data_IF_344886065057
#
_entry.id   IF_344886065057
#
_cell.length_a   1.000
_cell.length_b   1.000
_cell.length_c   1.000
_cell.angle_alpha   90.00
_cell.angle_beta   90.00
_cell.angle_gamma   90.00
#
_symmetry.space_group_name_H-M   'P 1'
#
loop_
_entity.id
_entity.type
_entity.pdbx_description
1 polymer ?
#
# COMPACT_ATOMS: atom_id res chain seq x y z
N UNK A 1 -7.58 12.21 -42.81
CA UNK A 1 -7.24 12.41 -42.22
C UNK A 1 -7.02 10.88 -40.87
N UNK A 2 -5.81 9.98 -40.99
CA UNK A 2 -6.18 8.69 -40.49
C UNK A 2 -5.79 8.67 -38.65
N UNK A 3 -6.98 8.34 -37.71
CA UNK A 3 -6.38 8.26 -36.44
C UNK A 3 -4.67 7.29 -36.41
N UNK A 4 -4.12 7.83 -35.55
CA UNK A 4 -2.31 7.36 -35.50
C UNK A 4 -2.53 5.77 -34.60
N UNK A 5 -2.27 4.83 -35.40
CA UNK A 5 -1.79 3.68 -34.97
C UNK A 5 -1.26 2.90 -33.85
N UNK A 6 -1.95 2.62 -32.60
CA UNK A 6 -1.60 2.56 -31.65
C UNK A 6 -0.59 1.37 -31.96
N UNK A 7 0.74 1.13 -31.31
CA UNK A 7 1.76 0.04 -31.92
C UNK A 7 1.09 -1.16 -31.05
N UNK A 8 1.06 -2.24 -31.76
CA UNK A 8 0.36 -3.76 -31.65
C UNK A 8 1.24 -4.35 -30.28
N UNK A 9 0.69 -3.86 -29.43
CA UNK A 9 1.28 -4.63 -28.46
C UNK A 9 0.54 -6.08 -28.32
N UNK A 10 1.77 -7.11 -28.77
CA UNK A 10 1.03 -8.34 -29.22
C UNK A 10 0.17 -8.69 -28.09
N UNK A 11 -0.84 -9.07 -27.98
CA UNK A 11 -2.30 -9.53 -27.37
C UNK A 11 -1.96 -10.46 -26.41
N UNK A 12 -1.18 -11.00 -25.63
CA UNK A 12 -1.09 -11.92 -24.64
C UNK A 12 -2.42 -12.47 -24.25
N UNK A 13 -2.44 -13.07 -24.20
CA UNK A 13 -4.37 -14.08 -23.71
C UNK A 13 -4.27 -13.19 -22.57
N UNK A 14 -5.42 -12.75 -22.46
CA UNK A 14 -6.24 -11.88 -20.99
C UNK A 14 -5.79 -12.55 -19.95
N UNK A 15 -5.03 -12.07 -18.66
CA UNK A 15 -4.09 -12.83 -17.97
C UNK A 15 -5.64 -12.64 -16.84
N UNK A 16 -5.80 -13.93 -16.14
CA UNK A 16 -6.91 -13.63 -15.04
C UNK A 16 -6.15 -13.16 -14.23
N UNK A 17 -7.02 -11.98 -13.53
CA UNK A 17 -6.49 -11.79 -12.26
C UNK A 17 -6.05 -12.41 -10.95
N UNK A 18 -5.10 -12.18 -10.32
CA UNK A 18 -5.00 -13.33 -9.51
C UNK A 18 -6.16 -13.09 -8.30
N UNK A 19 -6.60 -14.22 -7.09
CA UNK A 19 -7.32 -14.17 -6.20
C UNK A 19 -6.71 -13.08 -5.33
N UNK A 20 -5.36 -12.67 -5.08
CA UNK A 20 -5.33 -11.61 -4.21
C UNK A 20 -5.79 -10.52 -4.97
N UNK A 21 -5.51 -10.14 -6.12
CA UNK A 21 -6.02 -8.89 -6.74
C UNK A 21 -7.28 -8.84 -6.74
N UNK A 22 -8.08 -9.72 -6.78
CA UNK A 22 -9.94 -9.47 -7.13
C UNK A 22 -10.51 -9.44 -5.27
N UNK A 23 -9.40 -10.25 -4.25
CA UNK A 23 -9.45 -9.34 -2.75
C UNK A 23 -9.57 -8.33 -2.20
N UNK A 24 -8.55 -7.58 -2.89
CA UNK A 24 -7.84 -6.03 -2.65
C UNK A 24 -8.78 -5.33 -3.15
N UNK A 25 -8.77 -5.58 -4.47
CA UNK A 25 -10.15 -4.85 -5.61
C UNK A 25 -10.93 -4.77 -4.79
N UNK A 26 -11.96 -5.62 -4.17
CA UNK A 26 -12.66 -5.76 -3.85
C UNK A 26 -13.01 -5.06 -2.46
N UNK A 27 -11.72 -4.84 -1.44
CA UNK A 27 -11.63 -4.07 -0.19
C UNK A 27 -11.76 -2.69 -0.49
N UNK A 28 -11.11 -2.49 -1.89
CA UNK A 28 -11.08 -0.57 -2.03
C UNK A 28 -12.85 -0.66 -2.41
N UNK A 29 -13.48 -1.52 -3.80
CA UNK A 29 -14.68 -1.58 -3.57
C UNK A 29 -15.82 -1.09 -2.45
N UNK A 30 -15.83 -1.82 -1.34
CA UNK A 30 -16.21 -1.99 -0.23
C UNK A 30 -16.25 -0.71 0.44
N UNK A 31 -14.52 -0.01 0.43
CA UNK A 31 -13.88 0.99 1.25
C UNK A 31 -14.69 2.13 0.69
N UNK A 32 -14.78 2.24 -1.05
CA UNK A 32 -14.94 3.74 -1.24
C UNK A 32 -16.60 3.50 -1.89
N UNK A 33 -17.42 2.32 -1.04
CA UNK A 33 -18.59 2.50 -1.68
C UNK A 33 -19.36 2.22 -3.26
N UNK A 34 -17.88 1.88 -4.33
CA UNK A 34 -18.14 1.58 -5.59
C UNK A 34 -18.02 -0.03 -6.10
N UNK A 35 -18.65 -0.05 -7.15
CA UNK A 35 -18.88 -1.41 -7.65
C UNK A 35 -17.45 -1.96 -8.05
N UNK A 36 -17.06 -2.52 -8.13
CA UNK A 36 -16.16 -3.27 -9.32
C UNK A 36 -16.32 -3.59 -10.53
N UNK A 37 -15.59 -2.89 -11.38
CA UNK A 37 -16.27 -3.09 -12.99
C UNK A 37 -15.83 -4.53 -13.51
N UNK A 38 -17.01 -5.17 -14.34
CA UNK A 38 -17.15 -6.46 -14.81
C UNK A 38 -15.54 -6.55 -15.96
N UNK A 39 -15.19 -5.34 -16.76
CA UNK A 39 -14.29 -5.77 -17.33
C UNK A 39 -12.86 -5.84 -16.81
N UNK A 40 -12.36 -4.56 -15.65
CA UNK A 40 -11.19 -5.09 -14.52
C UNK A 40 -11.26 -6.94 -13.87
N UNK A 41 -12.12 -7.27 -13.67
CA UNK A 41 -12.61 -8.87 -13.14
C UNK A 41 -12.14 -9.65 -14.20
N UNK A 42 -11.75 -9.11 -15.43
CA UNK A 42 -11.53 -10.45 -16.52
C UNK A 42 -10.06 -10.17 -17.18
N UNK A 43 -9.23 -9.27 -16.87
CA UNK A 43 -8.04 -8.42 -17.38
C UNK A 43 -7.27 -8.41 -16.10
N UNK A 44 -6.07 -9.04 -15.74
CA UNK A 44 -5.40 -8.60 -14.66
C UNK A 44 -4.85 -7.04 -14.75
N UNK A 45 -4.45 -6.98 -15.67
CA UNK A 45 -4.08 -5.38 -16.42
C UNK A 45 -5.28 -4.15 -15.94
N UNK A 46 -6.08 -4.68 -16.10
CA UNK A 46 -7.13 -2.98 -16.10
C UNK A 46 -7.52 -3.56 -14.56
N UNK A 47 -7.31 -4.54 -13.65
CA UNK A 47 -7.31 -4.76 -12.43
C UNK A 47 -6.36 -3.82 -11.69
N UNK A 48 -5.41 -4.34 -12.24
CA UNK A 48 -3.72 -3.55 -11.65
C UNK A 48 -4.18 -2.31 -11.61
N UNK A 49 -4.31 -1.18 -13.40
CA UNK A 49 -4.61 0.19 -13.01
C UNK A 49 -5.96 0.76 -12.15
N UNK A 50 -6.74 -0.03 -12.29
CA UNK A 50 -8.07 0.27 -11.10
C UNK A 50 -8.35 0.62 -10.16
N UNK A 51 -7.21 -0.78 -9.46
CA UNK A 51 -6.49 -1.00 -8.68
C UNK A 51 -5.74 0.33 -7.56
N UNK A 52 -4.68 1.02 -8.61
CA UNK A 52 -3.76 1.37 -8.71
C UNK A 52 -4.53 3.19 -8.25
N UNK A 53 -5.68 3.71 -9.83
CA UNK A 53 -6.43 4.33 -9.52
C UNK A 53 -7.12 5.02 -7.81
N UNK A 54 -7.54 3.56 -7.57
CA UNK A 54 -8.72 3.55 -6.56
C UNK A 54 -7.89 3.22 -5.04
N UNK A 55 -6.84 3.14 -4.80
CA UNK A 55 -6.03 2.66 -3.73
C UNK A 55 -6.52 3.48 -2.32
N UNK A 56 -6.26 5.06 -3.06
CA UNK A 56 -6.04 6.43 -2.11
C UNK A 56 -7.66 6.11 -1.48
N UNK A 57 -8.53 5.86 -1.91
CA UNK A 57 -10.56 5.62 -1.62
C UNK A 57 -10.08 4.39 -0.43
N UNK A 58 -8.94 3.81 -0.15
CA UNK A 58 -9.14 2.38 0.79
C UNK A 58 -8.08 3.03 1.87
N UNK A 59 -7.85 4.53 1.60
CA UNK A 59 -7.08 5.35 2.94
C UNK A 59 -8.32 4.68 4.29
N UNK A 60 -8.15 4.24 5.05
CA UNK A 60 -8.61 3.79 6.13
C UNK A 60 -9.22 4.69 6.88
N UNK A 61 -9.73 5.59 7.24
CA UNK A 61 -9.73 6.68 8.12
C UNK A 61 -8.92 6.74 9.58
N UNK A 62 -7.71 7.40 9.07
CA UNK A 62 -6.49 6.79 10.09
C UNK A 62 -6.49 8.71 10.31
N UNK A 63 -6.94 8.97 11.27
CA UNK A 63 -7.22 9.88 12.11
C UNK A 63 -5.47 10.59 12.78
N UNK A 64 -4.41 9.58 12.18
CA UNK A 64 -3.06 9.47 12.73
C UNK A 64 -2.53 10.55 11.40
N UNK A 65 -2.03 11.40 11.66
CA UNK A 65 -1.12 12.47 10.26
C UNK A 65 0.14 11.07 9.77
N UNK A 66 0.06 11.31 8.68
CA UNK A 66 1.09 10.49 8.02
C UNK A 66 2.55 10.36 8.87
N UNK A 67 3.08 11.29 9.51
CA UNK A 67 4.01 11.85 9.93
C UNK A 67 4.21 11.00 11.30
N UNK A 68 3.23 10.19 12.01
CA UNK A 68 3.58 10.01 13.18
C UNK A 68 4.16 8.61 12.87
N UNK A 69 5.09 7.97 13.87
CA UNK A 69 5.21 6.48 13.76
C UNK A 69 3.84 5.79 14.55
N UNK A 70 3.88 4.23 13.68
CA UNK A 70 2.65 3.58 13.95
C UNK A 70 3.30 2.78 14.79
N UNK A 71 1.81 2.07 15.82
CA UNK A 71 2.05 1.06 17.07
C UNK A 71 3.01 -0.12 17.04
N UNK A 72 3.30 -0.38 15.41
CA UNK A 72 4.06 -1.29 15.16
C UNK A 72 5.31 -1.26 15.30
N UNK A 73 5.68 -0.07 14.61
CA UNK A 73 7.10 0.45 14.34
C UNK A 73 7.13 0.61 16.32
N UNK A 74 6.10 1.27 16.90
CA UNK A 74 7.38 2.02 18.44
C UNK A 74 7.06 0.50 19.15
N UNK A 75 5.99 -0.45 18.89
CA UNK A 75 6.42 -1.98 19.73
C UNK A 75 7.28 -2.51 19.14
N UNK A 76 8.31 -2.58 17.94
CA UNK A 76 9.38 -2.78 17.43
C UNK A 76 10.77 -2.21 18.15
N UNK A 77 10.75 -0.94 17.93
CA UNK A 77 11.72 0.01 18.75
C UNK A 77 12.02 -0.69 20.33
N UNK A 78 10.64 -0.24 21.00
CA UNK A 78 11.15 -0.55 21.94
C UNK A 78 11.13 -2.09 22.50
N UNK A 79 11.20 -3.17 21.49
CA UNK A 79 11.57 -4.31 21.94
C UNK A 79 13.14 -4.60 21.43
N UNK A 80 13.53 -3.78 20.37
CA UNK A 80 15.14 -3.41 19.97
C UNK A 80 15.84 -2.88 21.38
N UNK A 81 15.49 -1.85 22.07
CA UNK A 81 15.40 -0.91 23.57
C UNK A 81 15.93 -2.18 24.48
N UNK A 82 14.85 -2.90 25.06
CA UNK A 82 14.44 -3.61 25.46
C UNK A 82 16.05 -4.59 25.17
N UNK A 83 15.96 -5.15 24.51
CA UNK A 83 17.34 -6.30 23.83
C UNK A 83 18.05 -5.40 24.14
N UNK A 84 18.50 -4.16 23.85
CA UNK A 84 19.79 -3.38 23.75
C UNK A 84 20.10 -3.16 24.71
N UNK A 85 19.19 -2.89 25.59
CA UNK A 85 19.77 -1.91 27.26
C UNK A 85 19.69 -0.70 26.42
N UNK A 86 18.90 0.01 25.99
CA UNK A 86 18.97 0.91 24.99
C UNK A 86 17.65 1.83 25.69
N UNK A 87 17.29 3.66 25.74
CA UNK A 87 15.79 3.83 25.74
C UNK A 87 15.99 4.55 24.36
N UNK A 88 14.87 4.63 23.79
CA UNK A 88 14.37 5.38 22.39
C UNK A 88 14.16 7.27 22.67
N UNK A 89 14.83 7.70 22.42
CA UNK A 89 14.71 9.25 22.85
C UNK A 89 13.21 9.74 22.23
N UNK A 90 12.47 10.87 23.26
CA UNK A 90 11.17 11.21 22.89
C UNK A 90 10.93 12.05 21.45
N UNK A 91 12.12 12.24 20.75
CA UNK A 91 12.53 12.83 19.89
C UNK A 91 11.94 12.00 18.38
N UNK A 92 12.00 10.61 18.43
CA UNK A 92 12.00 9.59 17.83
C UNK A 92 10.38 9.24 17.37
N UNK A 93 9.69 9.50 18.69
CA UNK A 93 8.03 9.59 18.55
C UNK A 93 7.32 10.34 17.65
N UNK A 94 7.55 11.37 17.74
CA UNK A 94 7.57 12.76 17.04
C UNK A 94 7.21 12.13 15.04
N UNK A 95 8.52 11.71 14.86
CA UNK A 95 8.27 11.02 12.98
C UNK A 95 8.37 9.64 12.61
N UNK A 96 7.62 9.33 12.15
CA UNK A 96 7.95 8.01 11.34
C UNK A 96 8.93 7.42 11.12
N UNK A 97 9.80 8.53 10.21
CA UNK A 97 11.09 8.12 9.54
C UNK A 97 12.18 8.41 11.07
N UNK A 98 11.88 8.98 11.43
CA UNK A 98 13.28 8.97 12.53
C UNK A 98 12.80 7.68 13.45
N UNK A 99 11.49 7.40 13.82
CA UNK A 99 11.64 6.03 14.65
C UNK A 99 11.71 4.68 13.48
N UNK A 100 11.66 4.93 12.52
CA UNK A 100 12.49 3.94 11.33
C UNK A 100 13.98 3.68 11.00
N UNK A 101 14.76 5.10 11.06
CA UNK A 101 15.97 5.22 10.69
C UNK A 101 16.71 4.88 12.42
N UNK A 102 16.05 5.15 13.90
CA UNK A 102 16.35 4.72 14.71
C UNK A 102 16.49 2.96 15.44
N UNK A 103 15.41 2.41 13.97
CA UNK A 103 15.39 1.17 14.78
C UNK A 103 16.07 0.26 13.60
N UNK A 104 16.43 0.48 12.16
CA UNK A 104 17.36 0.50 11.29
C UNK A 104 19.03 0.16 11.60
N UNK A 105 19.24 1.40 12.37
CA UNK A 105 20.36 1.74 13.23
C UNK A 105 20.89 0.92 14.27
N UNK A 106 19.37 0.34 15.01
CA UNK A 106 19.63 -0.87 16.03
C UNK A 106 19.16 -1.49 15.49
N UNK A 107 18.98 -2.21 14.19
CA UNK A 107 18.47 -3.72 14.26
C UNK A 107 19.30 -4.48 13.31
N UNK A 108 20.61 -4.42 13.09
CA UNK A 108 21.80 -4.93 13.05
C UNK A 108 22.81 -5.29 14.19
#
# INVERSE_FOLDING_TARGET
MRPAERPDYVSLPPLRPTDRQLQFARRIAASAGIALPRDAQQDRAELSCWIEANRHRMTRSTCVPDNLPTARQIAWAERIARGRKRTIPDEYYKSRKLLANWIDANCW
#
